data_IF_025729069850
#
_entry.id   IF_025729069850
#
_cell.length_a   1.000
_cell.length_b   1.000
_cell.length_c   1.000
_cell.angle_alpha   90.00
_cell.angle_beta   90.00
_cell.angle_gamma   90.00
#
_symmetry.space_group_name_H-M   'P 1'
#
loop_
_entity.id
_entity.type
_entity.pdbx_description
1 polymer ?
#
# COMPACT_ATOMS: atom_id res chain seq x y z
N UNK A 1 29.57 -0.16 28.49
CA UNK A 1 29.73 0.49 29.24
C UNK A 1 30.96 -0.47 30.55
N UNK A 2 32.23 0.01 30.75
CA UNK A 2 32.66 -0.75 31.69
C UNK A 2 32.24 -0.85 32.66
N UNK A 3 32.04 -2.16 33.68
CA UNK A 3 31.39 -1.92 34.81
C UNK A 3 32.66 -1.54 35.47
N UNK A 4 32.06 -1.73 37.01
CA UNK A 4 32.68 -1.65 38.48
C UNK A 4 34.46 -2.35 38.48
N UNK A 5 33.70 -3.66 38.23
CA UNK A 5 35.10 -4.96 38.65
C UNK A 5 36.04 -4.67 37.00
N UNK A 6 35.66 -4.09 36.02
CA UNK A 6 36.26 -4.70 34.63
C UNK A 6 36.96 -2.88 34.95
N UNK A 7 36.47 -2.13 35.55
CA UNK A 7 37.51 -1.04 35.60
C UNK A 7 38.53 -1.27 36.71
N UNK A 8 38.36 -1.83 37.56
CA UNK A 8 39.02 -1.88 38.98
C UNK A 8 40.10 -2.94 38.44
N UNK A 9 39.51 -3.39 37.92
CA UNK A 9 40.90 -5.43 37.06
C UNK A 9 41.81 -4.62 35.89
N UNK A 10 41.34 -3.68 35.11
CA UNK A 10 42.17 -2.58 34.35
C UNK A 10 43.12 -2.19 34.87
N UNK A 11 42.89 -0.96 36.16
CA UNK A 11 43.89 -0.38 37.11
C UNK A 11 44.63 -0.74 37.66
N UNK A 12 44.26 -2.40 38.27
CA UNK A 12 45.14 -2.93 38.97
C UNK A 12 45.87 -3.69 37.96
N UNK A 13 45.89 -4.27 36.47
CA UNK A 13 46.82 -4.73 35.89
C UNK A 13 48.07 -3.66 35.47
N UNK A 14 47.49 -2.55 34.92
CA UNK A 14 48.35 -1.80 34.47
C UNK A 14 48.79 -0.25 35.24
N UNK A 15 48.15 -0.01 36.49
CA UNK A 15 48.59 0.71 37.38
C UNK A 15 47.57 2.27 37.15
N UNK A 16 46.92 2.81 37.28
CA UNK A 16 45.77 3.97 37.99
C UNK A 16 46.35 5.16 36.62
N UNK A 17 47.26 5.28 36.67
CA UNK A 17 47.81 6.26 35.69
C UNK A 17 47.80 5.94 34.30
N UNK A 18 48.13 4.64 34.25
CA UNK A 18 48.13 4.21 32.53
C UNK A 18 46.52 3.71 31.91
N UNK A 19 45.73 3.32 32.69
CA UNK A 19 44.33 2.71 32.54
C UNK A 19 43.76 3.31 32.71
N UNK A 20 43.68 4.61 33.09
CA UNK A 20 42.94 6.28 32.94
C UNK A 20 42.28 6.44 31.54
N UNK A 21 43.70 6.24 30.77
CA UNK A 21 43.30 6.59 28.93
C UNK A 21 42.46 5.69 28.69
N UNK A 22 43.13 4.21 28.57
CA UNK A 22 42.02 3.65 28.00
C UNK A 22 40.37 3.15 28.65
N UNK A 23 40.08 3.39 29.79
CA UNK A 23 39.09 3.88 30.29
C UNK A 23 38.32 4.53 29.66
N UNK A 24 39.03 5.69 28.97
CA UNK A 24 38.49 6.85 28.77
C UNK A 24 38.00 6.87 26.90
N UNK A 25 38.83 6.03 26.42
CA UNK A 25 39.12 5.73 24.90
C UNK A 25 37.50 4.71 24.88
N UNK A 26 37.56 3.83 26.04
CA UNK A 26 36.46 2.71 26.12
C UNK A 26 34.92 3.53 25.93
N UNK A 27 34.68 4.07 26.96
CA UNK A 27 33.56 5.06 27.41
C UNK A 27 33.39 5.93 26.02
N UNK A 28 34.27 6.42 25.50
CA UNK A 28 33.97 7.43 24.13
C UNK A 28 33.62 6.32 22.89
N UNK A 29 34.64 5.64 22.68
CA UNK A 29 33.78 4.67 21.55
C UNK A 29 32.68 3.83 22.02
N UNK A 30 32.24 3.47 23.71
CA UNK A 30 30.92 3.05 23.61
C UNK A 30 29.88 4.04 23.61
N UNK A 31 29.98 5.31 23.76
CA UNK A 31 28.92 6.16 23.75
C UNK A 31 28.97 6.68 22.48
N UNK A 32 30.36 6.43 21.50
CA UNK A 32 30.05 6.40 20.06
C UNK A 32 28.81 5.72 18.94
N UNK A 33 29.15 4.62 19.79
CA UNK A 33 28.83 3.17 19.10
C UNK A 33 27.02 2.87 19.14
N UNK A 34 26.66 3.56 20.47
CA UNK A 34 25.41 3.39 20.91
C UNK A 34 24.22 4.34 20.35
N UNK A 35 25.10 5.87 20.17
CA UNK A 35 24.47 6.71 19.85
C UNK A 35 24.19 6.31 18.06
N UNK A 36 25.02 5.80 16.99
CA UNK A 36 24.90 5.56 16.23
C UNK A 36 24.18 4.57 15.96
N UNK A 37 24.15 3.11 17.05
CA UNK A 37 22.34 2.18 17.21
C UNK A 37 21.23 2.66 17.12
N UNK A 38 21.68 3.77 18.31
CA UNK A 38 20.05 4.48 18.23
C UNK A 38 19.98 5.69 17.35
N UNK A 39 20.62 5.77 16.77
CA UNK A 39 19.94 6.29 15.72
C UNK A 39 19.81 5.34 13.69
N UNK A 40 20.24 3.87 13.83
CA UNK A 40 19.95 3.18 12.93
C UNK A 40 18.66 2.72 13.04
N UNK A 41 18.23 2.17 14.72
CA UNK A 41 16.75 1.67 15.14
C UNK A 41 15.57 2.76 14.77
N UNK A 42 16.09 4.13 15.36
CA UNK A 42 15.35 4.80 14.71
C UNK A 42 14.77 5.16 12.98
N UNK A 43 16.14 5.30 12.16
CA UNK A 43 15.90 5.02 10.80
C UNK A 43 15.19 3.45 10.32
N UNK A 44 15.02 2.54 11.11
CA UNK A 44 14.71 1.39 11.10
C UNK A 44 13.14 1.33 11.28
N UNK A 45 13.23 1.80 12.69
CA UNK A 45 11.58 1.91 13.03
C UNK A 45 10.57 3.11 11.40
N UNK A 46 11.49 3.98 11.40
CA UNK A 46 10.75 5.14 10.23
C UNK A 46 10.48 4.38 9.42
N UNK A 47 11.09 3.47 8.34
CA UNK A 47 10.89 2.79 7.35
C UNK A 47 9.91 1.95 7.58
N UNK A 48 9.81 1.00 8.70
CA UNK A 48 9.02 0.47 9.05
C UNK A 48 7.13 0.85 9.31
N UNK A 49 7.89 2.46 9.65
CA UNK A 49 5.75 3.31 9.84
C UNK A 49 5.44 3.21 8.13
N UNK A 50 6.58 4.08 7.25
CA UNK A 50 6.53 4.37 6.08
C UNK A 50 5.90 3.35 5.35
N UNK A 51 6.54 2.23 5.46
CA UNK A 51 6.33 0.98 4.94
C UNK A 51 4.64 0.22 5.13
N UNK A 52 4.18 0.54 6.31
CA UNK A 52 3.09 -0.11 6.55
C UNK A 52 1.78 1.21 6.51
N UNK A 53 2.39 2.80 5.74
CA UNK A 53 1.71 3.77 5.58
C UNK A 53 1.11 3.26 4.20
N UNK A 54 2.23 3.01 3.39
CA UNK A 54 2.63 2.87 2.07
C UNK A 54 1.37 1.54 1.52
N UNK A 55 1.53 0.29 2.13
CA UNK A 55 0.43 -0.92 2.37
C UNK A 55 -0.57 -0.59 2.38
N UNK A 56 -1.30 0.60 3.59
CA UNK A 56 -2.25 1.01 3.92
C UNK A 56 -2.93 2.13 2.44
N UNK A 57 -2.16 2.73 1.87
CA UNK A 57 -2.65 3.38 0.58
C UNK A 57 -3.13 2.82 -0.42
N UNK A 58 -1.95 1.93 -0.78
CA UNK A 58 -1.97 1.02 -1.84
C UNK A 58 -3.57 0.12 -1.90
N UNK A 59 -3.53 -0.70 -0.71
CA UNK A 59 -5.13 -1.08 -0.48
C UNK A 59 -6.18 -0.41 -0.45
N UNK A 60 -6.23 0.84 0.46
CA UNK A 60 -7.23 1.77 -0.29
C UNK A 60 -7.30 1.84 -1.80
N UNK A 61 -6.06 2.42 -2.76
CA UNK A 61 -6.15 2.68 -3.54
C UNK A 61 -6.91 1.55 -4.66
N UNK A 62 -6.83 0.36 -4.46
CA UNK A 62 -7.01 -0.92 -4.64
C UNK A 62 -8.49 -1.39 -4.64
N UNK A 63 -8.84 -1.10 -3.92
CA UNK A 63 -10.43 -0.94 -3.03
C UNK A 63 -11.57 -0.08 -4.08
N UNK A 64 -10.46 1.40 -3.78
CA UNK A 64 -11.49 2.39 -4.73
C UNK A 64 -11.63 2.11 -6.64
N UNK A 65 -11.10 1.44 -6.84
CA UNK A 65 -10.20 0.97 -7.80
C UNK A 65 -11.38 -0.10 -8.16
N UNK A 66 -11.50 -1.00 -7.66
CA UNK A 66 -12.30 -1.89 -8.01
C UNK A 66 -13.87 -1.44 -7.64
N UNK A 67 -14.25 -0.95 -6.46
CA UNK A 67 -15.89 0.17 -6.66
C UNK A 67 -15.72 0.45 -7.85
N UNK A 68 -14.83 1.37 -8.08
CA UNK A 68 -14.78 1.66 -9.64
C UNK A 68 -15.68 1.23 -10.98
N UNK A 69 -14.89 0.04 -10.89
CA UNK A 69 -15.03 -0.84 -12.06
C UNK A 69 -16.35 -1.59 -11.96
N UNK A 70 -16.47 -2.01 -10.90
CA UNK A 70 -17.79 -2.81 -10.71
C UNK A 70 -19.08 -1.75 -10.67
N UNK A 71 -18.64 -0.59 -10.45
CA UNK A 71 -20.10 0.62 -11.26
C UNK A 71 -20.07 0.77 -12.51
N UNK A 72 -18.56 0.86 -13.08
CA UNK A 72 -19.14 1.17 -14.68
C UNK A 72 -19.50 -0.51 -15.26
N UNK A 73 -18.93 -1.71 -14.82
CA UNK A 73 -19.45 -2.94 -15.17
C UNK A 73 -21.18 -2.93 -14.90
N UNK A 74 -21.80 -2.58 -14.12
CA UNK A 74 -23.41 -2.18 -13.30
C UNK A 74 -23.89 -1.37 -14.43
N UNK A 75 -23.18 0.07 -15.02
CA UNK A 75 -23.45 0.28 -16.02
C UNK A 75 -23.84 0.37 -17.11
N UNK A 76 -22.82 -0.50 -17.89
CA UNK A 76 -22.73 -1.70 -18.90
C UNK A 76 -23.94 -2.63 -19.14
N UNK A 77 -23.98 -3.24 -18.21
CA UNK A 77 -25.08 -4.07 -18.15
C UNK A 77 -26.38 -3.43 -18.12
N UNK A 78 -26.77 -2.27 -17.49
CA UNK A 78 -28.22 -1.57 -18.00
C UNK A 78 -27.91 -1.16 -19.22
N UNK A 79 -27.06 -0.68 -20.07
CA UNK A 79 -27.08 -0.11 -21.27
C UNK A 79 -27.37 -1.19 -22.40
N UNK A 80 -26.38 -2.66 -22.00
CA UNK A 80 -26.80 -3.23 -22.95
C UNK A 80 -28.49 -3.99 -22.74
N UNK A 81 -29.25 -4.05 -21.66
CA UNK A 81 -30.48 -4.17 -21.17
C UNK A 81 -31.17 -3.62 -22.28
N UNK A 82 -30.83 -1.57 -21.88
CA UNK A 82 -31.97 -0.70 -22.69
C UNK A 82 -31.68 -0.85 -24.01
N UNK A 83 -30.12 -1.27 -24.74
CA UNK A 83 -30.58 -1.68 -25.81
C UNK A 83 -30.99 -2.11 -26.52
N UNK A 84 -31.12 -3.73 -26.03
CA UNK A 84 -31.88 -4.82 -26.05
C UNK A 84 -33.56 -4.35 -26.37
N UNK A 85 -33.80 -3.50 -25.14
CA UNK A 85 -35.24 -3.28 -25.66
C UNK A 85 -35.31 -2.15 -26.03
N UNK A 86 -34.78 -1.49 -26.80
CA UNK A 86 -34.84 -0.31 -27.49
C UNK A 86 -34.99 -1.36 -29.51
N UNK A 87 -33.79 -2.43 -29.13
CA UNK A 87 -33.79 -3.18 -30.91
C UNK A 87 -35.53 -3.62 -30.79
N UNK A 88 -35.73 -4.09 -29.51
CA UNK A 88 -37.06 -5.04 -29.65
C UNK A 88 -38.28 -3.69 -29.62
N UNK A 89 -38.49 -3.02 -29.40
CA UNK A 89 -39.29 -1.63 -29.55
C UNK A 89 -39.43 -1.63 -31.17
N UNK A 90 -37.92 -1.26 -31.86
CA UNK A 90 -37.45 -0.80 -33.50
C UNK A 90 -38.31 -2.32 -34.33
N UNK A 91 -38.13 -3.70 -33.90
CA UNK A 91 -38.36 -4.63 -34.92
C UNK A 91 -39.90 -4.49 -34.36
N UNK A 92 -40.03 -4.30 -33.30
CA UNK A 92 -42.01 -4.74 -33.45
C UNK A 92 -42.64 -3.13 -34.16
N UNK A 93 -41.93 -1.98 -34.11
CA UNK A 93 -42.49 -0.78 -34.78
C UNK A 93 -42.29 -0.82 -36.53
N UNK A 94 -41.47 -1.42 -36.84
CA UNK A 94 -41.09 -2.46 -38.28
C UNK A 94 -41.97 -3.46 -38.54
N UNK A 95 -42.47 -4.32 -37.64
CA UNK A 95 -43.38 -5.04 -37.98
C UNK A 95 -45.08 -4.69 -38.54
N UNK A 96 -45.22 -4.03 -37.26
CA UNK A 96 -46.79 -2.62 -37.21
C UNK A 96 -46.82 -2.39 -38.49
N UNK A 97 -45.70 -1.14 -38.83
CA UNK A 97 -45.65 -0.12 -39.83
C UNK A 97 -44.93 -0.92 -41.53
N UNK A 98 -45.07 -2.35 -41.77
CA UNK A 98 -44.25 -2.14 -42.75
C UNK A 98 -44.79 -2.24 -43.95
N UNK A 99 -44.24 -1.75 -44.90
CA UNK A 99 -45.12 -1.93 -46.14
C UNK A 99 -45.21 -3.45 -47.22
N UNK A 100 -45.19 -4.39 -46.16
CA UNK A 100 -44.82 -5.79 -46.13
C UNK A 100 -45.94 -6.33 -45.76
N UNK A 101 -46.29 -5.75 -44.64
CA UNK A 101 -47.29 -6.21 -44.21
C UNK A 101 -48.89 -5.92 -44.59
N UNK A 102 -48.88 -4.30 -44.97
CA UNK A 102 -49.90 -4.30 -46.35
C UNK A 102 -49.91 -4.63 -46.95
N UNK A 103 -49.05 -5.00 -47.81
CA UNK A 103 -48.88 -6.09 -48.84
C UNK A 103 -49.56 -7.45 -48.61
N UNK A 104 -49.71 -7.59 -47.85
CA UNK A 104 -50.24 -9.17 -47.42
C UNK A 104 -51.54 -8.96 -46.91
N UNK A 105 -51.85 -7.89 -46.22
CA UNK A 105 -53.24 -7.61 -46.09
C UNK A 105 -54.02 -7.14 -47.12
N UNK A 106 -53.42 -6.08 -48.25
CA UNK A 106 -54.16 -6.40 -49.49
C UNK A 106 -54.16 -7.73 -50.25
N UNK A 107 -53.61 -8.99 -49.84
CA UNK A 107 -53.21 -9.78 -50.64
C UNK A 107 -54.43 -11.13 -50.46
N UNK A 108 -55.17 -10.45 -48.94
CA UNK A 108 -56.07 -11.37 -48.26
C UNK A 108 -57.59 -10.96 -48.61
#
# INVERSE_FOLDING_TARGET
>A
MLTYEQTKAMEAALGPEKAAPFIEAFHASDARVMTALLAEVSTKKDIADLRAELRGEMAAQELRLTERLTKLEGRFDRMDVLLKVLIGLAAMAVAFFSPVAEKLLGLL
#
